data_IF_238692058508
#
_entry.id   IF_238692058508
#
_cell.length_a   1.000
_cell.length_b   1.000
_cell.length_c   1.000
_cell.angle_alpha   90.00
_cell.angle_beta   90.00
_cell.angle_gamma   90.00
#
_symmetry.space_group_name_H-M   'P 1'
#
loop_
_entity.id
_entity.type
_entity.pdbx_description
1 polymer ?
#
# COMPACT_ATOMS: atom_id res chain seq x y z
N UNK A 1 9.10 -16.26 -58.58
CA UNK A 1 9.17 -16.34 -57.14
C UNK A 1 9.03 -14.72 -56.87
N UNK A 2 7.85 -14.68 -56.12
CA UNK A 2 7.47 -13.35 -55.81
C UNK A 2 7.55 -13.47 -54.38
N UNK A 3 8.38 -12.41 -54.03
CA UNK A 3 9.19 -12.18 -52.71
C UNK A 3 7.96 -12.11 -51.73
N UNK A 4 7.87 -12.88 -50.58
CA UNK A 4 6.68 -13.07 -49.49
C UNK A 4 7.27 -11.93 -48.85
N UNK A 5 6.46 -11.26 -48.41
CA UNK A 5 6.62 -10.09 -47.42
C UNK A 5 6.93 -9.83 -46.03
N UNK A 6 7.48 -9.63 -45.66
CA UNK A 6 8.15 -9.73 -44.49
C UNK A 6 7.08 -9.63 -42.93
N UNK A 7 6.63 -10.98 -42.84
CA UNK A 7 6.00 -11.59 -41.76
C UNK A 7 6.52 -11.24 -40.37
N UNK A 8 6.01 -10.07 -39.75
CA UNK A 8 6.48 -10.11 -38.03
C UNK A 8 7.15 -8.86 -37.84
N UNK A 9 6.70 -7.99 -38.41
CA UNK A 9 6.72 -6.40 -37.23
C UNK A 9 5.27 -6.09 -37.06
N UNK A 10 4.93 -6.81 -35.85
CA UNK A 10 3.72 -6.07 -35.48
C UNK A 10 3.93 -4.76 -34.77
N UNK A 11 3.61 -3.84 -35.31
CA UNK A 11 3.82 -2.28 -35.22
C UNK A 11 3.67 -1.97 -33.82
N UNK A 12 5.30 -1.45 -33.96
CA UNK A 12 5.07 -0.78 -32.14
C UNK A 12 4.27 0.18 -31.60
N UNK A 13 3.33 0.88 -32.44
CA UNK A 13 2.19 1.66 -32.24
C UNK A 13 1.27 0.12 -31.32
N UNK A 14 1.03 -0.97 -31.93
CA UNK A 14 0.35 -2.54 -30.92
C UNK A 14 0.49 -2.34 -29.50
N UNK A 15 1.96 -2.98 -29.43
CA UNK A 15 2.65 -3.04 -27.90
C UNK A 15 2.18 -1.46 -27.22
N UNK A 16 2.58 -0.46 -27.24
CA UNK A 16 2.51 0.65 -26.58
C UNK A 16 0.70 0.91 -26.51
N UNK A 17 0.03 0.31 -27.33
CA UNK A 17 -1.87 0.26 -26.94
C UNK A 17 -1.95 -0.46 -25.75
N UNK A 18 -1.42 -1.94 -26.21
CA UNK A 18 -1.72 -2.62 -25.05
C UNK A 18 -1.12 -2.57 -23.39
N UNK A 19 0.36 -1.84 -23.51
CA UNK A 19 0.68 -1.66 -22.55
C UNK A 19 -0.21 -0.48 -21.83
N UNK A 20 -0.40 0.94 -22.46
CA UNK A 20 -1.35 1.84 -22.33
C UNK A 20 -2.85 1.26 -21.58
N UNK A 21 -3.52 0.21 -22.50
CA UNK A 21 -5.07 -0.99 -21.81
C UNK A 21 -4.32 -1.60 -20.72
N UNK A 22 -3.55 -1.98 -20.55
CA UNK A 22 -3.35 -3.12 -19.40
C UNK A 22 -2.97 -2.07 -18.07
N UNK A 23 -1.78 -0.75 -18.28
CA UNK A 23 -2.21 -0.17 -17.29
C UNK A 23 -3.12 0.71 -17.18
N UNK A 24 -4.40 1.24 -17.53
CA UNK A 24 -5.77 1.42 -16.91
C UNK A 24 -6.66 0.46 -16.66
N UNK A 25 -6.43 -0.67 -17.14
CA UNK A 25 -7.27 -1.63 -16.31
C UNK A 25 -6.99 -1.99 -15.23
N UNK A 26 -5.19 -2.05 -14.62
CA UNK A 26 -5.22 -2.02 -13.54
C UNK A 26 -5.64 -1.01 -12.60
N UNK A 27 -4.98 0.06 -12.92
CA UNK A 27 -5.17 1.59 -12.34
C UNK A 27 -6.88 2.10 -11.78
N UNK A 28 -7.79 1.44 -12.76
CA UNK A 28 -9.12 1.12 -12.52
C UNK A 28 -9.54 0.49 -11.60
N UNK A 29 -9.12 -0.92 -11.48
CA UNK A 29 -9.44 -2.05 -10.55
C UNK A 29 -9.47 -1.32 -9.37
N UNK A 30 -7.70 -0.50 -9.03
CA UNK A 30 -7.61 -0.54 -7.63
C UNK A 30 -7.29 0.60 -7.53
N UNK A 31 -8.59 2.13 -8.68
CA UNK A 31 -9.00 3.17 -8.24
C UNK A 31 -10.40 2.62 -7.22
N UNK A 32 -11.21 1.96 -8.14
CA UNK A 32 -12.50 1.63 -7.51
C UNK A 32 -12.87 0.73 -6.60
N UNK A 33 -11.63 0.09 -6.09
CA UNK A 33 -11.50 -0.56 -4.74
C UNK A 33 -10.66 1.12 -3.63
N UNK A 34 -10.14 1.77 -3.93
CA UNK A 34 -9.64 3.41 -3.33
C UNK A 34 -10.74 3.90 -2.86
N UNK A 35 -11.32 3.85 -3.79
CA UNK A 35 -12.53 5.29 -4.24
C UNK A 35 -13.57 4.88 -2.70
N UNK A 36 -13.55 4.11 -2.11
CA UNK A 36 -14.70 4.22 -1.32
C UNK A 36 -15.41 5.21 -1.63
N UNK A 37 -16.47 5.00 -2.58
CA UNK A 37 -17.54 5.87 -2.65
C UNK A 37 -18.02 7.45 -3.23
N UNK A 38 -16.21 7.75 -2.76
CA UNK A 38 -16.30 9.08 -3.47
C UNK A 38 -16.66 9.62 -5.21
N UNK A 39 -17.95 9.78 -5.48
CA UNK A 39 -18.64 10.49 -6.63
C UNK A 39 -17.65 11.38 -7.39
N UNK A 40 -16.76 11.96 -7.11
CA UNK A 40 -16.17 12.94 -7.87
C UNK A 40 -15.05 12.17 -8.37
N UNK A 41 -13.80 11.16 -7.12
CA UNK A 41 -13.16 10.47 -8.21
C UNK A 41 -13.76 9.24 -9.14
N UNK A 42 -14.92 8.77 -9.10
CA UNK A 42 -15.85 8.26 -10.04
C UNK A 42 -15.79 8.71 -11.20
N UNK A 43 -16.36 10.30 -11.06
CA UNK A 43 -16.58 11.26 -12.10
C UNK A 43 -15.07 11.31 -12.83
N UNK A 44 -14.22 11.43 -12.04
CA UNK A 44 -12.76 11.50 -13.17
C UNK A 44 -12.18 10.61 -13.99
N UNK A 45 -12.77 9.35 -13.27
CA UNK A 45 -12.51 8.25 -14.27
C UNK A 45 -12.99 8.37 -15.06
N UNK A 46 -14.43 8.14 -15.00
CA UNK A 46 -15.32 8.10 -16.55
C UNK A 46 -14.92 9.03 -17.31
N UNK A 47 -14.08 10.52 -17.15
CA UNK A 47 -13.77 11.46 -17.85
C UNK A 47 -12.21 10.47 -18.65
N UNK A 48 -11.83 10.00 -17.74
CA UNK A 48 -10.74 9.16 -18.49
C UNK A 48 -10.76 7.99 -18.92
N UNK A 49 -11.60 7.17 -18.98
CA UNK A 49 -12.35 6.37 -20.20
C UNK A 49 -12.55 7.15 -21.53
N UNK A 50 -13.58 8.26 -20.86
CA UNK A 50 -14.07 9.18 -22.62
C UNK A 50 -13.04 9.72 -23.19
N UNK A 51 -11.73 10.20 -22.72
CA UNK A 51 -10.74 9.97 -23.47
C UNK A 51 -9.55 8.93 -24.22
N UNK A 52 -9.69 8.30 -23.52
CA UNK A 52 -9.34 6.82 -24.36
C UNK A 52 -10.30 6.17 -24.96
N UNK A 53 -11.75 6.28 -25.05
CA UNK A 53 -12.45 5.79 -26.08
C UNK A 53 -12.30 6.99 -27.40
N UNK A 54 -11.98 8.00 -27.04
CA UNK A 54 -11.95 9.01 -28.39
C UNK A 54 -10.31 8.73 -29.16
N UNK A 55 -9.20 8.95 -28.01
CA UNK A 55 -7.58 7.63 -28.65
C UNK A 55 -8.11 6.49 -29.73
N UNK A 56 -8.81 5.77 -28.75
CA UNK A 56 -9.07 4.37 -29.74
C UNK A 56 -10.03 4.69 -31.36
N UNK A 57 -11.14 5.40 -31.02
CA UNK A 57 -11.55 5.63 -32.36
C UNK A 57 -10.78 6.63 -33.19
N UNK A 58 -9.57 6.87 -33.02
CA UNK A 58 -8.60 7.63 -34.09
C UNK A 58 -7.67 6.71 -34.56
N UNK A 59 -7.01 5.07 -33.59
CA UNK A 59 -6.50 4.41 -34.31
C UNK A 59 -7.69 2.96 -34.51
N UNK A 60 -9.03 3.32 -34.90
CA UNK A 60 -9.71 2.45 -35.07
C UNK A 60 -9.43 1.26 -35.99
N UNK A 61 -9.71 2.11 -37.42
CA UNK A 61 -9.00 1.77 -38.50
C UNK A 61 -7.88 0.68 -38.65
N UNK A 62 -7.06 0.75 -38.03
CA UNK A 62 -5.31 -0.12 -37.92
C UNK A 62 -5.57 -1.34 -37.07
N UNK A 63 -6.64 -1.63 -36.28
CA UNK A 63 -6.75 -2.82 -35.30
C UNK A 63 -7.58 -3.49 -35.98
N UNK A 64 -6.85 -4.92 -36.00
CA UNK A 64 -7.72 -6.23 -36.37
C UNK A 64 -9.37 -6.10 -35.88
N UNK A 65 -10.14 -6.54 -36.17
CA UNK A 65 -11.55 -6.22 -36.10
C UNK A 65 -12.20 -7.41 -34.74
N UNK A 66 -11.27 -8.52 -34.75
CA UNK A 66 -11.46 -9.08 -33.17
C UNK A 66 -11.25 -8.02 -31.56
N UNK A 67 -10.08 -7.79 -32.15
CA UNK A 67 -9.70 -6.85 -30.95
C UNK A 67 -10.15 -5.85 -30.58
N UNK A 68 -10.58 -4.96 -31.60
CA UNK A 68 -11.79 -3.95 -31.50
C UNK A 68 -12.79 -3.96 -30.86
N UNK A 69 -13.44 -5.32 -31.30
CA UNK A 69 -15.07 -6.02 -30.73
C UNK A 69 -14.33 -6.12 -29.02
N UNK A 70 -13.34 -6.59 -28.63
CA UNK A 70 -13.18 -6.88 -27.35
C UNK A 70 -12.55 -5.35 -26.36
N UNK A 71 -11.85 -4.68 -27.00
CA UNK A 71 -11.59 -3.04 -26.65
C UNK A 71 -12.96 -2.21 -26.38
N UNK A 72 -13.79 -2.74 -27.56
CA UNK A 72 -15.04 -1.62 -27.11
C UNK A 72 -15.98 -2.21 -25.61
N UNK A 73 -16.21 -3.64 -26.03
CA UNK A 73 -16.72 -4.20 -24.95
C UNK A 73 -16.33 -4.02 -23.91
N UNK A 74 -15.10 -3.78 -23.78
CA UNK A 74 -14.57 -3.64 -22.44
C UNK A 74 -14.41 -2.28 -21.93
N UNK A 75 -14.41 -1.20 -22.74
CA UNK A 75 -14.66 0.24 -22.20
C UNK A 75 -16.53 0.41 -21.72
N UNK A 76 -16.72 -0.21 -22.44
CA UNK A 76 -18.76 -0.14 -22.43
C UNK A 76 -19.18 -0.79 -21.07
N UNK A 77 -18.57 -2.21 -20.51
CA UNK A 77 -18.32 -2.34 -19.43
C UNK A 77 -18.20 -1.58 -18.13
N UNK A 78 -16.85 -1.03 -18.75
CA UNK A 78 -16.17 -0.19 -17.45
C UNK A 78 -17.07 0.82 -17.28
N UNK A 79 -17.47 1.71 -18.71
CA UNK A 79 -18.77 2.55 -18.74
C UNK A 79 -19.80 2.22 -17.77
N UNK A 80 -20.39 1.70 -17.65
CA UNK A 80 -21.26 0.36 -16.97
C UNK A 80 -21.27 1.02 -15.46
N UNK A 81 -20.08 -0.27 -15.29
CA UNK A 81 -19.92 0.00 -14.13
C UNK A 81 -19.40 0.89 -13.11
N UNK A 82 -18.83 2.27 -13.84
CA UNK A 82 -18.58 3.48 -12.70
C UNK A 82 -19.92 4.37 -12.71
N UNK A 83 -21.04 4.41 -13.83
CA UNK A 83 -22.26 5.01 -14.04
C UNK A 83 -23.00 4.47 -13.10
N UNK A 84 -23.24 3.11 -13.20
CA UNK A 84 -23.89 2.49 -11.37
C UNK A 84 -23.11 2.68 -10.51
N UNK A 85 -21.79 2.69 -10.28
CA UNK A 85 -21.24 2.64 -9.18
C UNK A 85 -21.73 4.57 -8.58
N UNK A 86 -21.37 5.60 -9.30
CA UNK A 86 -21.99 6.68 -9.29
C UNK A 86 -23.57 7.17 -9.23
N UNK A 87 -24.35 6.43 -9.60
CA UNK A 87 -25.71 6.38 -9.20
C UNK A 87 -26.61 5.25 -8.04
N UNK A 88 -25.30 4.07 -7.61
CA UNK A 88 -25.74 3.84 -6.11
C UNK A 88 -25.84 5.02 -5.01
N UNK A 89 -26.60 4.36 -4.39
CA UNK A 89 -26.46 5.70 -3.20
C UNK A 89 -25.38 5.72 -2.65
N UNK A 90 -25.05 6.77 -2.13
CA UNK A 90 -23.95 6.71 -1.11
C UNK A 90 -24.12 6.62 0.24
N UNK A 91 -25.53 5.39 0.26
CA UNK A 91 -25.47 4.22 1.61
C UNK A 91 -24.79 3.15 1.42
N UNK A 92 -23.35 3.59 1.60
CA UNK A 92 -22.82 2.82 2.43
C UNK A 92 -23.43 2.98 4.08
N UNK A 93 -24.08 1.80 4.56
CA UNK A 93 -24.05 1.53 5.54
C UNK A 93 -22.80 1.42 6.16
N UNK A 94 -21.93 2.30 6.48
CA UNK A 94 -20.86 2.72 7.53
C UNK A 94 -21.04 1.38 8.23
N UNK A 95 -22.46 0.97 8.81
CA UNK A 95 -22.82 -0.33 9.83
C UNK A 95 -23.16 -1.39 9.29
N UNK A 96 -22.98 -1.44 8.02
CA UNK A 96 -23.18 -3.03 7.45
C UNK A 96 -21.48 -4.11 7.65
N UNK A 97 -20.86 -3.74 8.47
CA UNK A 97 -20.97 -5.63 8.77
C UNK A 97 -21.99 -6.61 8.74
N UNK A 98 -21.62 -7.42 8.35
CA UNK A 98 -23.06 -8.53 8.12
C UNK A 98 -22.61 -8.99 10.10
N UNK A 99 -23.50 -7.93 10.90
CA UNK A 99 -23.61 -8.66 11.85
C UNK A 99 -25.01 -9.16 11.51
N UNK A 100 -25.12 -10.63 11.52
CA UNK A 100 -26.16 -11.72 11.57
C UNK A 100 -27.31 -10.70 12.52
N UNK A 101 -28.38 -10.58 12.02
CA UNK A 101 -29.17 -10.06 12.54
C UNK A 101 -29.89 -10.88 13.80
N UNK A 102 -29.63 -12.30 13.87
CA UNK A 102 -30.17 -12.79 14.83
C UNK A 102 -29.54 -12.59 15.75
N UNK A 103 -28.39 -12.43 16.15
CA UNK A 103 -27.53 -12.25 17.56
C UNK A 103 -27.53 -11.39 18.22
N UNK A 104 -28.78 -11.09 19.09
CA UNK A 104 -28.64 -10.39 19.76
C UNK A 104 -28.09 -10.88 21.39
N UNK A 105 -26.98 -10.33 21.51
CA UNK A 105 -25.96 -10.67 22.96
C UNK A 105 -26.29 -9.41 24.23
N UNK A 106 -27.59 -9.80 24.85
CA UNK A 106 -27.84 -9.10 25.65
C UNK A 106 -27.04 -9.51 26.37
N UNK A 107 -26.00 -8.25 26.61
CA UNK A 107 -25.43 -8.86 28.52
C UNK A 107 -24.11 -7.68 28.08
N UNK A 108 -24.41 -6.62 28.45
CA UNK A 108 -23.54 -5.41 28.89
C UNK A 108 -23.87 -3.97 28.70
N UNK A 109 -23.37 -3.24 29.52
CA UNK A 109 -23.89 -1.89 29.52
C UNK A 109 -24.10 -0.88 28.45
N UNK A 110 -25.14 -0.24 27.93
CA UNK A 110 -25.78 0.81 26.95
C UNK A 110 -24.26 1.27 26.39
N UNK A 111 -23.15 1.09 25.40
CA UNK A 111 -22.16 1.13 24.90
C UNK A 111 -21.97 0.31 23.70
N UNK A 112 -21.25 1.57 22.53
CA UNK A 112 -21.21 0.74 21.14
C UNK A 112 -21.37 -0.44 21.03
N UNK A 113 -22.03 -0.82 20.23
CA UNK A 113 -22.41 -2.58 19.20
C UNK A 113 -20.90 -2.79 19.55
N UNK A 114 -20.74 -4.21 19.78
CA UNK A 114 -19.33 -5.12 19.39
C UNK A 114 -19.90 -5.52 17.97
N UNK A 115 -18.74 -4.99 17.64
CA UNK A 115 -18.09 -5.47 16.26
C UNK A 115 -18.08 -7.07 16.05
N UNK A 116 -18.91 -7.73 15.52
CA UNK A 116 -18.76 -8.93 15.31
C UNK A 116 -17.98 -9.35 13.81
N UNK A 117 -16.70 -9.90 14.22
CA UNK A 117 -15.97 -10.76 12.89
C UNK A 117 -16.55 -11.80 12.40
N UNK A 118 -16.64 -12.29 11.18
CA UNK A 118 -17.10 -14.12 10.66
C UNK A 118 -15.64 -15.20 11.40
N UNK A 119 -15.83 -15.93 11.85
CA UNK A 119 -15.22 -16.82 12.09
C UNK A 119 -14.00 -17.27 11.45
N UNK A 120 -14.88 -17.85 10.35
CA UNK A 120 -14.53 -18.72 9.29
C UNK A 120 -13.33 -18.07 8.50
N UNK A 121 -13.77 -16.64 8.44
CA UNK A 121 -12.71 -15.43 7.72
C UNK A 121 -11.54 -15.45 8.41
N UNK A 122 -11.68 -15.27 9.47
CA UNK A 122 -10.30 -14.44 10.58
C UNK A 122 -9.93 -15.43 10.88
N UNK A 123 -10.16 -17.26 11.11
CA UNK A 123 -9.32 -17.99 10.47
C UNK A 123 -8.55 -17.89 9.61
N UNK A 124 -9.23 -18.34 8.15
CA UNK A 124 -8.63 -17.96 6.98
C UNK A 124 -7.28 -16.77 6.80
N UNK A 125 -7.64 -15.71 7.06
CA UNK A 125 -7.02 -14.52 6.78
C UNK A 125 -5.98 -14.97 8.16
N UNK A 126 -6.03 -14.87 9.29
CA UNK A 126 -4.68 -15.24 10.05
C UNK A 126 -4.17 -16.38 9.68
N UNK A 127 -4.57 -17.45 9.15
CA UNK A 127 -3.18 -18.29 8.67
C UNK A 127 -2.38 -18.11 7.50
N UNK A 128 -3.24 -17.49 6.31
CA UNK A 128 -2.70 -16.62 5.12
C UNK A 128 -1.46 -15.28 5.66
N UNK A 129 -1.66 -14.81 6.74
CA UNK A 129 -0.89 -13.76 7.04
C UNK A 129 0.13 -13.77 8.17
N UNK A 130 0.01 -15.15 8.45
CA UNK A 130 0.80 -15.99 9.79
C UNK A 130 0.39 -15.27 10.84
N UNK A 131 -0.40 -14.80 11.20
CA UNK A 131 -0.89 -14.16 12.79
C UNK A 131 -0.81 -13.35 12.87
N UNK A 132 -0.60 -11.81 11.72
CA UNK A 132 -0.39 -10.32 11.89
C UNK A 132 -1.67 -10.04 11.74
N UNK A 133 -1.84 -9.74 13.30
CA UNK A 133 -3.35 -9.12 13.63
C UNK A 133 -3.22 -7.53 12.66
N UNK A 134 -2.52 -6.55 12.36
CA UNK A 134 -2.11 -5.47 11.61
C UNK A 134 -2.60 -5.75 10.00
N UNK A 135 -1.85 -6.84 9.74
CA UNK A 135 -2.28 -7.09 8.40
C UNK A 135 -4.01 -7.50 7.36
N UNK A 136 -4.07 -8.39 8.66
CA UNK A 136 -5.76 -8.69 8.26
C UNK A 136 -6.67 -7.85 8.76
N UNK A 137 -6.24 -6.76 9.96
CA UNK A 137 -7.40 -5.86 9.89
C UNK A 137 -7.05 -4.41 9.08
N UNK A 138 -5.81 -4.49 8.03
CA UNK A 138 -6.12 -3.34 6.71
C UNK A 138 -7.13 -4.47 5.83
N UNK A 139 -6.99 -5.88 5.26
CA UNK A 139 -7.74 -6.56 4.28
C UNK A 139 -9.23 -6.03 4.69
N UNK A 140 -9.64 -6.30 6.10
CA UNK A 140 -10.81 -5.94 6.73
C UNK A 140 -11.16 -4.38 6.62
N UNK A 141 -10.36 -3.62 6.70
CA UNK A 141 -10.74 -2.24 6.93
C UNK A 141 -10.88 -1.85 8.40
N UNK A 142 -10.49 -2.79 9.46
CA UNK A 142 -10.79 -3.02 10.98
C UNK A 142 -9.39 -2.31 11.83
N UNK A 143 -9.54 -2.38 13.05
CA UNK A 143 -8.87 -1.64 14.40
C UNK A 143 -8.19 -3.59 14.47
N UNK A 144 -6.80 -3.02 14.18
CA UNK A 144 -5.66 -3.86 14.62
C UNK A 144 -5.99 -4.31 16.12
N UNK A 145 -6.10 -3.52 16.80
CA UNK A 145 -6.58 -4.84 18.41
C UNK A 145 -7.53 -5.27 18.25
N UNK A 146 -8.59 -4.45 17.86
CA UNK A 146 -9.88 -5.71 17.67
C UNK A 146 -9.89 -6.84 17.03
N UNK A 147 -8.77 -7.06 15.53
CA UNK A 147 -8.68 -8.36 15.35
C UNK A 147 -7.88 -9.29 16.70
N UNK A 148 -6.44 -8.49 16.65
CA UNK A 148 -5.60 -9.33 17.99
C UNK A 148 -6.83 -9.72 19.06
N UNK A 149 -7.74 -9.09 19.58
CA UNK A 149 -8.60 -9.54 20.51
C UNK A 149 -9.28 -10.73 19.95
N UNK A 150 -9.75 -11.10 19.16
CA UNK A 150 -10.66 -12.00 18.32
C UNK A 150 -9.41 -13.11 17.98
N UNK A 151 -8.53 -12.79 17.66
CA UNK A 151 -7.49 -14.00 17.54
C UNK A 151 -6.84 -14.93 18.63
N UNK A 152 -7.32 -13.81 19.70
CA UNK A 152 -6.70 -14.52 21.37
C UNK A 152 -7.99 -15.31 21.77
N UNK A 153 -9.24 -14.81 21.42
CA UNK A 153 -10.36 -15.07 22.41
C UNK A 153 -10.48 -16.93 21.58
N UNK A 154 -10.23 -16.93 20.33
CA UNK A 154 -10.42 -17.79 19.54
C UNK A 154 -9.32 -18.80 19.59
N UNK A 155 -8.39 -18.07 20.17
CA UNK A 155 -7.06 -19.52 20.21
C UNK A 155 -6.12 -19.60 19.47
N UNK A 156 -6.38 -18.48 17.97
CA UNK A 156 -5.85 -18.78 16.84
C UNK A 156 -4.09 -18.06 16.82
N UNK A 157 -4.03 -17.73 17.99
CA UNK A 157 -2.87 -16.93 18.35
C UNK A 157 -2.53 -16.76 20.09
N UNK A 158 -1.64 -17.58 20.27
CA UNK A 158 -0.42 -18.18 21.08
C UNK A 158 -0.36 -16.49 21.82
N UNK A 159 -1.45 -15.83 22.89
CA UNK A 159 -0.71 -14.60 23.85
C UNK A 159 0.70 -14.61 23.73
N UNK A 160 1.48 -13.19 23.11
CA UNK A 160 2.46 -12.54 22.87
C UNK A 160 2.50 -12.41 24.66
N UNK A 161 4.22 -12.87 25.01
CA UNK A 161 4.99 -12.66 26.33
C UNK A 161 4.34 -11.22 27.28
N UNK A 162 3.88 -11.51 28.29
CA UNK A 162 3.76 -10.53 29.16
C UNK A 162 4.62 -9.27 29.44
N UNK A 163 4.76 -7.51 28.70
CA UNK A 163 6.22 -6.96 28.86
C UNK A 163 6.35 -7.03 30.57
N UNK A 164 5.86 -7.65 31.32
CA UNK A 164 6.22 -7.23 32.79
C UNK A 164 6.01 -8.80 32.94
N UNK A 165 7.10 -10.00 33.54
CA UNK A 165 7.66 -10.88 34.19
C UNK A 165 8.07 -10.99 35.41
N UNK A 166 7.09 -11.55 36.24
CA UNK A 166 7.34 -11.60 38.00
C UNK A 166 8.01 -13.13 38.52
N UNK A 167 9.48 -12.97 38.66
CA UNK A 167 10.24 -14.03 39.23
C UNK A 167 10.82 -13.78 40.46
N UNK A 168 10.64 -15.16 41.12
CA UNK A 168 10.76 -15.42 42.45
C UNK A 168 12.06 -15.62 42.49
N UNK A 169 12.73 -14.79 43.03
CA UNK A 169 14.15 -15.23 42.73
C UNK A 169 14.68 -16.12 44.42
N UNK A 170 15.96 -16.60 44.43
CA UNK A 170 16.70 -18.15 45.09
C UNK A 170 16.04 -17.59 46.56
N UNK A 171 16.24 -16.57 47.38
CA UNK A 171 15.85 -15.69 48.37
C UNK A 171 14.36 -15.73 49.02
N UNK A 172 13.57 -16.27 47.39
CA UNK A 172 12.07 -16.38 47.45
C UNK A 172 11.55 -14.36 47.17
N UNK A 173 12.26 -13.84 47.06
CA UNK A 173 11.60 -11.93 46.81
C UNK A 173 10.87 -12.20 45.43
N UNK A 174 10.36 -11.35 45.23
CA UNK A 174 9.23 -11.23 43.73
C UNK A 174 10.05 -9.61 43.42
N UNK A 175 11.20 -10.60 42.41
CA UNK A 175 11.41 -9.11 41.52
C UNK A 175 10.31 -9.04 40.01
N UNK A 176 10.10 -7.97 39.53
CA UNK A 176 9.18 -7.53 38.49
C UNK A 176 10.22 -6.70 37.34
N UNK A 177 10.58 -7.88 36.29
CA UNK A 177 11.34 -7.01 35.14
C UNK A 177 10.29 -6.72 34.06
N UNK A 178 10.79 -5.77 33.64
CA UNK A 178 10.28 -5.59 32.01
C UNK A 178 10.89 -6.01 30.85
N UNK A 179 10.27 -6.62 30.29
CA UNK A 179 10.93 -7.37 29.28
C UNK A 179 10.93 -6.70 28.10
N UNK A 180 12.01 -5.79 27.63
CA UNK A 180 11.92 -4.82 26.54
C UNK A 180 11.93 -5.86 24.72
N UNK A 181 10.60 -5.73 24.59
CA UNK A 181 10.60 -6.51 23.04
C UNK A 181 11.47 -6.25 21.95
N UNK A 182 12.00 -5.30 22.37
CA UNK A 182 12.95 -4.35 21.37
C UNK A 182 13.83 -5.68 20.80
N UNK A 183 14.15 -6.17 19.82
CA UNK A 183 14.65 -6.62 18.34
C UNK A 183 16.44 -6.64 19.12
N UNK A 184 17.11 -7.47 19.39
CA UNK A 184 18.73 -7.63 19.79
C UNK A 184 19.12 -6.94 18.78
N UNK A 185 20.19 -5.28 19.21
CA UNK A 185 20.89 -4.60 18.38
C UNK A 185 22.35 -6.01 17.45
N UNK A 186 22.33 -5.83 16.62
CA UNK A 186 23.12 -6.83 16.13
C UNK A 186 24.62 -6.12 16.30
N UNK A 187 25.55 -7.05 16.78
CA UNK A 187 26.90 -6.74 17.13
C UNK A 187 27.77 -6.75 15.74
N UNK A 188 28.18 -5.45 15.18
CA UNK A 188 28.61 -5.50 13.82
C UNK A 188 29.68 -4.72 14.01
N UNK A 189 30.74 -5.01 13.38
CA UNK A 189 32.27 -3.69 13.64
C UNK A 189 31.85 -2.98 12.55
N UNK A 190 32.44 -1.93 12.71
CA UNK A 190 31.57 -0.67 11.76
C UNK A 190 32.49 -0.92 9.93
N UNK A 191 33.75 -1.55 10.21
CA UNK A 191 34.03 -2.03 8.95
C UNK A 191 33.64 -3.17 8.13
N UNK A 192 32.74 -4.17 8.93
CA UNK A 192 32.10 -5.09 7.96
C UNK A 192 30.55 -4.34 8.10
N UNK A 193 30.05 -3.25 8.78
CA UNK A 193 28.91 -2.58 8.56
C UNK A 193 29.25 -1.79 6.86
N UNK A 194 30.54 -1.38 7.11
CA UNK A 194 30.62 -0.37 5.89
C UNK A 194 30.51 -1.49 4.50
N UNK A 195 31.07 -2.74 4.72
CA UNK A 195 31.11 -3.56 3.72
C UNK A 195 29.82 -4.32 3.30
N UNK A 196 29.03 -4.17 4.32
CA UNK A 196 27.20 -4.58 3.66
C UNK A 196 26.59 -3.29 3.34
N UNK A 197 27.04 -1.97 3.45
CA UNK A 197 26.71 -0.71 3.03
C UNK A 197 26.81 -0.33 1.46
N UNK A 198 28.60 -0.32 1.26
CA UNK A 198 28.65 -0.52 -0.24
C UNK A 198 27.92 -1.22 -1.44
N UNK A 199 27.42 -2.20 -1.10
CA UNK A 199 26.74 -2.61 -2.39
C UNK A 199 25.50 -1.86 -2.48
N UNK A 200 24.72 -1.95 -1.36
CA UNK A 200 23.46 -1.28 -1.29
C UNK A 200 23.79 -0.14 -1.87
N UNK A 201 24.63 1.07 -1.12
CA UNK A 201 24.92 2.10 -2.18
C UNK A 201 24.98 2.35 -3.61
N UNK A 202 26.04 1.11 -4.42
CA UNK A 202 26.39 0.96 -5.48
C UNK A 202 24.90 0.97 -6.48
N UNK A 203 23.98 0.07 -5.70
CA UNK A 203 23.08 -0.24 -6.68
C UNK A 203 21.88 0.86 -6.45
N UNK A 204 22.41 1.17 -4.97
CA UNK A 204 20.96 2.82 -5.25
C UNK A 204 21.50 3.49 -4.10
N UNK A 205 21.87 4.42 -5.33
CA UNK A 205 22.88 5.81 -4.75
C UNK A 205 22.04 6.99 -4.49
N UNK A 206 20.42 6.61 -4.28
CA UNK A 206 19.63 7.94 -3.88
C UNK A 206 19.27 7.59 -2.48
N UNK A 207 19.57 6.20 -1.84
CA UNK A 207 19.16 5.96 -0.09
C UNK A 207 19.63 6.79 0.23
N UNK A 208 18.34 7.22 1.35
CA UNK A 208 18.86 8.18 2.76
C UNK A 208 18.65 7.01 3.73
N UNK A 209 18.70 7.86 4.72
CA UNK A 209 19.08 7.11 6.14
C UNK A 209 17.90 5.70 6.78
N UNK A 210 16.65 6.36 6.43
CA UNK A 210 15.31 5.61 6.35
C UNK A 210 14.94 4.25 5.47
N UNK A 211 15.50 4.75 4.08
CA UNK A 211 15.95 3.56 3.11
C UNK A 211 16.68 2.77 3.44
N UNK A 212 17.74 2.94 3.97
CA UNK A 212 19.38 2.66 4.49
C UNK A 212 18.77 1.47 5.73
N UNK A 213 18.21 2.02 6.60
CA UNK A 213 17.07 0.91 7.39
C UNK A 213 16.53 -0.04 7.39
N UNK A 214 15.93 -0.05 6.22
CA UNK A 214 14.92 -0.99 6.05
C UNK A 214 15.64 -1.61 4.94
N UNK A 215 16.81 -1.21 4.36
CA UNK A 215 17.45 -2.45 3.74
C UNK A 215 18.62 -3.43 4.27
N UNK A 216 18.97 -2.96 5.38
CA UNK A 216 19.67 -3.74 6.71
C UNK A 216 18.52 -4.66 7.13
N UNK A 217 17.69 -3.72 7.54
CA UNK A 217 16.20 -4.80 8.46
C UNK A 217 16.07 -5.96 7.58
N UNK A 218 16.04 -5.79 6.41
CA UNK A 218 16.05 -6.29 5.28
C UNK A 218 17.00 -8.30 5.76
N UNK A 219 18.00 -7.62 5.92
CA UNK A 219 19.17 -8.64 5.73
C UNK A 219 18.80 -8.96 7.42
N UNK A 220 18.64 -9.05 8.11
CA UNK A 220 18.25 -9.38 9.71
C UNK A 220 19.35 -8.34 10.42
N UNK A 221 19.53 -7.06 10.15
CA UNK A 221 20.93 -6.51 10.54
C UNK A 221 20.30 -5.69 11.54
N UNK A 222 20.10 -5.30 12.75
CA UNK A 222 19.40 -4.08 13.21
C UNK A 222 20.55 -2.69 14.20
N UNK A 223 20.56 -1.79 14.16
CA UNK A 223 21.68 -0.94 14.29
C UNK A 223 20.87 0.53 14.51
N UNK A 224 21.85 1.02 15.57
CA UNK A 224 21.27 2.41 15.93
C UNK A 224 21.05 3.36 14.63
N UNK A 225 20.53 4.48 14.74
CA UNK A 225 20.90 5.37 13.64
C UNK A 225 21.62 5.97 13.37
N UNK A 226 22.76 6.42 14.71
CA UNK A 226 23.93 6.45 14.14
C UNK A 226 25.22 6.00 13.98
N UNK A 227 25.09 4.24 13.52
CA UNK A 227 25.79 3.90 13.04
C UNK A 227 25.41 4.00 11.64
N UNK A 228 24.40 3.74 11.27
CA UNK A 228 24.04 3.96 9.51
C UNK A 228 24.14 4.96 9.13
N UNK A 229 24.32 6.49 10.35
CA UNK A 229 24.68 7.71 9.33
C UNK A 229 25.93 7.85 9.57
N UNK A 230 26.91 6.95 10.40
CA UNK A 230 28.50 7.15 10.34
C UNK A 230 28.65 6.05 9.28
N UNK A 231 28.60 5.03 9.03
CA UNK A 231 28.68 4.19 7.92
C UNK A 231 28.29 4.86 6.31
N UNK A 232 27.10 5.36 5.96
CA UNK A 232 27.17 6.51 5.40
C UNK A 232 27.74 7.97 4.98
N UNK A 233 28.43 8.28 5.53
CA UNK A 233 29.26 9.38 6.05
C UNK A 233 30.22 8.57 5.36
N UNK A 234 30.72 7.86 6.02
CA UNK A 234 32.45 6.94 5.34
C UNK A 234 32.15 6.83 4.14
N UNK A 235 31.51 6.23 3.28
CA UNK A 235 31.33 5.54 1.92
C UNK A 235 30.63 6.91 1.21
N UNK A 236 29.78 7.99 1.83
CA UNK A 236 29.62 9.11 1.02
C UNK A 236 30.36 10.19 1.05
N UNK A 237 31.53 10.10 1.91
CA UNK A 237 31.47 11.56 2.24
C UNK A 237 30.38 12.33 3.43
N UNK A 238 30.67 13.44 3.98
CA UNK A 238 29.57 13.94 4.49
C UNK A 238 28.89 14.45 3.48
N UNK A 239 27.33 14.63 4.21
CA UNK A 239 26.34 14.89 2.82
C UNK A 239 26.85 16.61 2.28
N UNK A 240 26.38 17.18 1.31
CA UNK A 240 26.84 18.15 0.78
C UNK A 240 25.94 19.11 1.71
N UNK A 241 26.30 20.50 1.78
CA UNK A 241 25.97 21.46 2.76
C UNK A 241 24.58 22.06 1.85
N UNK A 242 23.57 22.10 3.11
CA UNK A 242 22.45 22.46 2.36
C UNK A 242 22.23 23.39 1.24
N UNK A 243 23.13 24.52 1.73
CA UNK A 243 23.00 25.66 0.34
C UNK A 243 23.32 24.97 -1.14
N UNK A 244 24.44 23.70 -1.04
CA UNK A 244 24.85 23.29 -2.70
C UNK A 244 23.69 22.24 -2.56
N UNK A 245 22.72 21.98 -2.39
CA UNK A 245 21.57 21.31 -2.67
C UNK A 245 20.70 21.43 -3.84
N UNK A 246 20.90 21.53 -4.69
CA UNK A 246 19.78 21.98 -5.64
C UNK A 246 18.56 21.85 -5.26
N UNK A 247 17.60 22.22 -5.05
CA UNK A 247 16.28 21.77 -4.46
C UNK A 247 15.49 22.07 -5.72
N UNK A 248 15.74 21.01 -6.28
CA UNK A 248 14.97 20.51 -7.42
C UNK A 248 13.91 20.53 -7.10
N UNK A 249 12.96 21.50 -6.69
CA UNK A 249 11.23 21.49 -6.76
C UNK A 249 10.98 20.95 -7.95
N UNK A 250 10.48 20.20 -7.87
CA UNK A 250 9.17 19.38 -9.04
C UNK A 250 8.41 20.82 -9.02
N UNK A 251 8.41 21.22 -10.29
CA UNK A 251 7.36 22.40 -11.05
C UNK A 251 6.24 21.71 -10.75
N UNK A 252 5.15 21.47 -10.23
CA UNK A 252 3.74 20.73 -10.79
C UNK A 252 3.60 21.43 -11.66
N UNK A 253 4.18 21.82 -13.21
CA UNK A 253 3.08 22.24 -13.74
C UNK A 253 1.69 21.48 -14.27
N UNK A 254 0.64 21.59 -14.21
CA UNK A 254 -0.36 21.06 -13.83
C UNK A 254 -1.57 22.23 -15.12
N UNK A 255 -1.39 21.11 -16.24
CA UNK A 255 -2.21 21.76 -17.37
C UNK A 255 -3.52 21.89 -17.19
N UNK A 256 -4.14 23.55 -17.18
CA UNK A 256 -5.39 23.68 -16.80
C UNK A 256 -6.13 23.69 -15.73
N UNK A 257 -7.63 23.84 -15.41
CA UNK A 257 -8.20 25.40 -14.49
C UNK A 257 -7.95 24.39 -13.00
N UNK A 258 -7.15 23.44 -12.59
CA UNK A 258 -6.78 22.76 -11.67
C UNK A 258 -5.19 23.48 -11.05
N UNK A 259 -4.52 24.66 -11.56
CA UNK A 259 -3.28 25.04 -11.49
C UNK A 259 -4.38 26.26 -9.79
N UNK A 260 -5.09 26.61 -10.33
CA UNK A 260 -5.54 27.81 -9.48
C UNK A 260 -6.49 27.28 -8.17
N UNK A 261 -6.23 26.39 -7.91
CA UNK A 261 -6.37 25.26 -6.28
C UNK A 261 -5.33 25.39 -5.54
N UNK A 262 -4.15 24.64 -5.88
CA UNK A 262 -2.66 24.76 -5.32
C UNK A 262 -2.60 26.47 -4.73
N UNK A 263 -2.90 27.26 -4.95
CA UNK A 263 -2.73 28.88 -4.75
C UNK A 263 -2.86 28.97 -3.12
N UNK A 264 -3.62 27.95 -2.50
CA UNK A 264 -3.89 28.71 -1.03
C UNK A 264 -2.76 27.96 0.12
N UNK A 265 -1.57 28.51 -0.59
CA UNK A 265 -0.52 28.20 0.38
C UNK A 265 -0.53 28.64 1.82
N UNK A 266 -1.55 28.58 2.53
CA UNK A 266 -1.50 29.10 3.40
C UNK A 266 -1.63 27.65 4.61
N UNK A 267 -1.23 26.11 4.77
CA UNK A 267 -1.30 25.60 5.38
C UNK A 267 0.09 24.92 6.05
N UNK A 268 0.43 25.96 6.70
CA UNK A 268 1.91 25.75 7.07
C UNK A 268 1.35 27.18 8.88
N UNK A 269 1.30 26.19 9.50
CA UNK A 269 1.07 26.70 10.92
C UNK A 269 0.91 27.68 12.05
N UNK A 270 -0.15 27.28 12.46
CA UNK A 270 -0.14 27.09 14.54
C UNK A 270 -0.80 26.26 14.29
#
# INVERSE_FOLDING_TARGET
MDPHPPEDEVPLAHVRLMELYHRHSKSMSDVLKAAKHDRHRLCLQLAAIDAYDNVFWIHWSTLPQDVRNLIQSSIQDMRKQLLSAIKAPSTVSRFQVMADPNETHGGGRVGRPRKVVNESLLEHLTAFHRGSAFAVAQDLSLNPRLICWRQLEQGLVTPGQAPFQHVVNEDGEEESYHVVTRRAMTQISNAELDSVVQPILQTRKNYGQEMMRGALEALDIHITDDHIMTAMKNMRGPPPPFHLREIVRDRYETDGTNAMWHNDGNHKLI
#
